data_IF_018359705692
#
_entry.id   IF_018359705692
#
_cell.length_a   1.000
_cell.length_b   1.000
_cell.length_c   1.000
_cell.angle_alpha   90.00
_cell.angle_beta   90.00
_cell.angle_gamma   90.00
#
_symmetry.space_group_name_H-M   'P 1'
#
loop_
_entity.id
_entity.type
_entity.pdbx_description
1 polymer ?
#
# COMPACT_ATOMS: atom_id res chain seq x y z
N UNK A 1 14.66 9.97 -66.38
CA UNK A 1 14.66 8.70 -65.38
C UNK A 1 14.68 8.65 -63.86
N UNK A 2 14.25 9.39 -63.17
CA UNK A 2 14.48 9.10 -61.52
C UNK A 2 13.87 8.32 -60.39
N UNK A 3 14.48 7.35 -59.90
CA UNK A 3 14.37 5.94 -59.09
C UNK A 3 14.41 6.78 -57.65
N UNK A 4 13.53 6.71 -56.63
CA UNK A 4 13.02 7.41 -55.59
C UNK A 4 12.97 5.81 -55.10
N UNK A 5 14.10 5.67 -54.30
CA UNK A 5 14.50 4.71 -53.11
C UNK A 5 13.34 4.75 -51.46
N UNK A 6 12.20 4.62 -51.52
CA UNK A 6 11.45 4.44 -50.57
C UNK A 6 12.32 3.67 -49.82
N UNK A 7 13.03 4.02 -48.35
CA UNK A 7 13.40 3.01 -47.49
C UNK A 7 12.35 3.09 -45.99
N UNK A 8 11.73 1.80 -46.28
CA UNK A 8 10.25 1.52 -45.14
C UNK A 8 10.88 1.06 -43.69
N UNK A 9 11.25 2.10 -43.26
CA UNK A 9 11.88 2.09 -41.10
C UNK A 9 10.96 1.38 -40.87
N UNK A 10 11.16 0.10 -40.41
CA UNK A 10 10.15 -1.00 -39.90
C UNK A 10 10.35 -0.50 -38.24
N UNK A 11 9.29 -0.08 -37.56
CA UNK A 11 9.22 0.62 -36.62
C UNK A 11 9.24 -0.47 -35.38
N UNK A 12 10.29 -1.48 -34.82
CA UNK A 12 9.78 -2.59 -33.59
C UNK A 12 9.59 -2.09 -32.70
N UNK A 13 8.24 -1.92 -32.85
CA UNK A 13 7.74 -1.42 -30.88
C UNK A 13 8.10 -2.71 -29.81
N UNK A 14 9.02 -2.50 -29.54
CA UNK A 14 9.23 -3.75 -28.38
C UNK A 14 8.37 -3.51 -27.24
N UNK A 15 7.14 -3.75 -27.24
CA UNK A 15 6.47 -3.49 -25.81
C UNK A 15 7.06 -4.25 -24.54
N UNK A 16 7.58 -3.57 -24.18
CA UNK A 16 8.47 -3.83 -22.39
C UNK A 16 7.04 -3.69 -21.59
N UNK A 17 6.77 -5.76 -21.37
CA UNK A 17 6.61 -5.75 -20.07
C UNK A 17 6.59 -5.55 -18.88
N UNK A 18 5.85 -3.95 -18.70
CA UNK A 18 5.73 -3.24 -17.24
C UNK A 18 5.53 -4.37 -16.27
N UNK A 19 7.06 -4.92 -14.90
CA UNK A 19 6.04 -5.61 -14.24
C UNK A 19 6.03 -4.29 -13.13
N UNK A 20 4.54 -3.69 -12.76
CA UNK A 20 4.46 -2.63 -11.66
C UNK A 20 5.12 -3.60 -10.43
N UNK A 21 6.31 -2.74 -10.18
CA UNK A 21 7.02 -3.09 -8.53
C UNK A 21 5.73 -2.66 -7.53
N UNK A 22 5.70 -3.93 -6.59
CA UNK A 22 4.90 -3.56 -5.79
C UNK A 22 5.81 -2.45 -4.32
N UNK A 23 4.73 -1.29 -4.38
CA UNK A 23 4.82 -0.32 -3.67
C UNK A 23 4.18 -0.36 -2.58
N UNK A 24 4.94 -0.17 -1.44
CA UNK A 24 4.36 -0.35 0.02
C UNK A 24 4.68 0.83 0.56
N UNK A 25 3.60 1.86 1.10
CA UNK A 25 3.90 2.91 1.54
C UNK A 25 4.20 2.63 3.07
N UNK A 26 4.95 3.38 3.54
CA UNK A 26 5.64 3.27 4.35
C UNK A 26 4.80 4.26 5.86
N UNK A 27 5.29 3.91 6.90
CA UNK A 27 4.57 4.81 8.18
C UNK A 27 4.46 5.98 8.54
N UNK A 28 6.02 6.35 7.60
CA UNK A 28 5.67 8.05 7.71
C UNK A 28 4.67 8.40 6.29
N UNK A 29 4.07 7.96 5.41
CA UNK A 29 3.23 8.57 4.55
C UNK A 29 2.07 8.70 5.22
N UNK A 30 1.65 7.61 6.32
CA UNK A 30 0.31 8.34 6.94
C UNK A 30 0.72 8.97 8.63
N UNK A 31 1.71 9.38 8.71
CA UNK A 31 2.27 9.96 9.64
C UNK A 31 2.20 8.61 11.21
N UNK A 32 2.47 7.55 11.17
CA UNK A 32 2.12 6.93 12.22
C UNK A 32 2.91 7.35 13.47
N UNK A 33 2.12 7.34 14.65
CA UNK A 33 2.68 7.00 16.06
C UNK A 33 3.99 6.28 16.21
N UNK A 34 5.17 6.51 16.79
CA UNK A 34 5.80 5.59 17.25
C UNK A 34 5.10 4.29 17.82
N UNK A 35 5.63 2.75 18.14
CA UNK A 35 4.59 1.63 19.05
C UNK A 35 5.06 1.76 19.76
N UNK A 36 4.31 1.28 20.85
CA UNK A 36 4.71 0.81 22.41
C UNK A 36 5.32 -0.60 22.04
N UNK A 37 6.32 -1.18 23.32
CA UNK A 37 6.62 -2.54 23.03
C UNK A 37 6.36 -3.45 22.71
N UNK A 38 6.47 -4.17 21.80
CA UNK A 38 5.92 -5.58 21.61
C UNK A 38 7.10 -6.68 21.04
N UNK A 39 6.64 -7.83 21.68
CA UNK A 39 7.29 -9.38 21.35
C UNK A 39 7.55 -9.44 19.60
N UNK A 40 8.75 -9.57 19.17
CA UNK A 40 8.80 -10.31 18.00
C UNK A 40 9.01 -11.09 17.67
N UNK A 41 8.11 -11.62 16.44
CA UNK A 41 8.05 -13.15 16.17
C UNK A 41 8.74 -13.22 14.13
N UNK A 42 8.73 -14.07 14.05
CA UNK A 42 8.28 -14.90 12.73
C UNK A 42 7.37 -15.31 12.45
N UNK A 43 6.48 -14.65 11.26
CA UNK A 43 5.51 -14.71 10.57
C UNK A 43 5.25 -16.02 10.02
N UNK A 44 4.48 -16.79 10.11
CA UNK A 44 4.25 -18.32 9.57
C UNK A 44 2.95 -18.84 9.27
N UNK A 45 1.78 -17.82 9.27
CA UNK A 45 0.43 -17.95 8.90
C UNK A 45 0.30 -16.34 8.37
N UNK A 46 -0.36 -16.29 7.50
CA UNK A 46 -1.44 -14.94 7.11
C UNK A 46 -2.51 -15.22 7.33
N UNK A 47 -3.04 -13.90 7.85
CA UNK A 47 -4.48 -13.77 8.34
C UNK A 47 -5.66 -12.36 7.76
N UNK A 48 -6.43 -12.54 7.36
CA UNK A 48 -6.91 -11.70 6.55
C UNK A 48 -7.92 -11.31 6.98
N UNK A 49 -8.35 -9.44 7.32
CA UNK A 49 -9.48 -9.26 8.33
C UNK A 49 -9.75 -8.33 7.74
N UNK A 50 -10.87 -7.28 7.19
CA UNK A 50 -11.32 -6.73 7.26
C UNK A 50 -11.94 -5.81 8.58
N UNK A 51 -11.59 -4.82 8.25
CA UNK A 51 -12.12 -3.34 9.52
C UNK A 51 -13.67 -3.16 10.29
N UNK A 52 -14.54 -3.73 9.64
CA UNK A 52 -15.48 -3.77 9.97
C UNK A 52 -16.52 -2.68 10.01
N UNK A 53 -15.49 -1.38 9.07
CA UNK A 53 -16.29 -0.15 8.59
C UNK A 53 -16.18 0.14 7.20
N UNK A 54 -17.18 1.17 6.99
CA UNK A 54 -17.44 1.00 5.60
C UNK A 54 -16.54 2.09 5.28
N UNK A 55 -15.47 1.78 4.35
CA UNK A 55 -14.33 2.77 3.35
C UNK A 55 -14.58 2.36 2.18
N UNK A 56 -14.71 3.93 1.06
CA UNK A 56 -15.12 4.00 0.49
C UNK A 56 -13.77 4.28 -0.73
N UNK A 57 -14.24 4.15 -2.39
CA UNK A 57 -13.27 4.46 -3.18
C UNK A 57 -12.99 6.09 -2.55
N UNK A 58 -11.95 6.29 -3.03
CA UNK A 58 -11.47 8.06 -3.17
C UNK A 58 -11.40 8.78 -1.13
N UNK A 59 -11.69 7.78 -0.53
CA UNK A 59 -11.40 8.24 0.83
C UNK A 59 -10.03 8.69 1.07
N UNK A 60 -9.74 9.43 1.96
CA UNK A 60 -8.15 9.55 2.38
C UNK A 60 -7.72 8.38 3.33
N UNK A 61 -7.39 7.41 2.93
CA UNK A 61 -6.64 5.97 3.63
C UNK A 61 -5.57 6.50 4.56
N UNK A 62 -4.36 7.31 4.30
CA UNK A 62 -3.59 7.69 5.20
C UNK A 62 -3.94 8.26 6.70
N UNK A 63 -5.19 9.28 6.38
CA UNK A 63 -5.56 10.03 7.20
C UNK A 63 -6.71 8.90 8.32
N UNK A 64 -7.28 8.15 7.60
CA UNK A 64 -8.28 7.03 8.06
C UNK A 64 -7.55 6.49 8.80
N UNK A 65 -6.63 5.70 8.69
CA UNK A 65 -5.48 4.84 9.18
C UNK A 65 -5.08 5.63 10.50
N UNK A 66 -4.31 6.91 10.32
CA UNK A 66 -3.75 7.25 11.59
C UNK A 66 -4.96 7.45 12.65
N UNK A 67 -6.26 8.21 12.22
CA UNK A 67 -7.06 8.04 13.48
C UNK A 67 -7.47 6.60 13.89
N UNK A 68 -7.71 5.44 13.11
CA UNK A 68 -7.26 3.92 13.63
C UNK A 68 -6.26 3.75 14.53
N UNK A 69 -5.44 3.94 14.35
CA UNK A 69 -3.77 4.35 15.04
C UNK A 69 -3.90 4.52 16.76
N UNK A 70 -4.63 6.47 16.38
CA UNK A 70 -4.82 6.92 17.72
C UNK A 70 -5.67 6.47 18.87
N UNK A 71 -7.33 5.94 17.67
CA UNK A 71 -7.95 5.29 18.73
C UNK A 71 -7.51 3.98 19.14
N UNK A 72 -6.86 3.20 18.66
CA UNK A 72 -6.31 1.81 18.96
C UNK A 72 -5.69 2.41 19.66
N UNK A 73 -4.69 2.90 20.33
CA UNK A 73 -3.64 3.52 21.39
C UNK A 73 -4.12 3.83 22.19
N UNK A 74 -5.25 4.56 22.35
CA UNK A 74 -6.40 5.18 23.29
C UNK A 74 -6.30 4.77 24.41
N UNK A 75 -6.97 5.24 24.97
CA UNK A 75 -7.81 4.44 26.28
C UNK A 75 -8.61 3.55 26.51
N UNK A 76 -9.43 3.08 25.66
CA UNK A 76 -10.70 2.48 25.17
C UNK A 76 -9.64 0.76 25.30
N UNK A 77 -8.84 0.93 24.01
CA UNK A 77 -7.95 -0.58 23.63
C UNK A 77 -6.65 -1.09 23.97
N UNK A 78 -5.79 0.49 24.24
CA UNK A 78 -4.35 0.46 24.92
C UNK A 78 -3.80 -0.71 24.04
N UNK A 79 -4.21 -0.94 22.48
CA UNK A 79 -2.95 -1.21 21.89
C UNK A 79 -1.23 -1.01 22.14
N UNK A 80 -0.65 -1.97 21.74
CA UNK A 80 1.01 -1.12 21.68
C UNK A 80 1.08 -0.25 19.82
N UNK A 81 -0.22 -0.64 19.14
CA UNK A 81 -0.22 0.25 17.60
C UNK A 81 -1.16 -0.29 17.19
N UNK A 82 -1.57 -0.17 15.76
CA UNK A 82 -2.36 -0.56 14.70
C UNK A 82 -2.48 -1.74 14.65
N UNK A 83 -3.50 -2.86 14.41
CA UNK A 83 -3.58 -4.40 15.22
C UNK A 83 -3.15 -4.46 13.74
N UNK A 84 -2.53 -4.65 12.77
CA UNK A 84 -2.53 -5.31 11.73
C UNK A 84 -0.84 -5.03 10.86
N UNK A 85 0.12 -6.12 10.06
CA UNK A 85 1.10 -5.53 9.41
C UNK A 85 1.02 -4.75 8.09
N UNK A 86 -0.64 -4.99 7.62
CA UNK A 86 -0.39 -4.59 6.00
C UNK A 86 -1.96 -4.14 6.45
N UNK A 87 -2.25 -3.20 5.70
CA UNK A 87 -3.56 -2.12 5.22
C UNK A 87 -3.97 -1.75 3.53
N UNK A 88 -4.65 -2.42 2.88
CA UNK A 88 -5.13 -1.83 1.67
C UNK A 88 -6.51 -1.47 1.70
N UNK A 89 -6.26 -0.37 0.72
CA UNK A 89 -7.53 0.46 0.57
C UNK A 89 -7.96 0.27 -0.82
N UNK A 90 -9.35 0.58 -1.44
CA UNK A 90 -10.30 -0.20 -1.87
C UNK A 90 -9.33 0.59 -3.45
N UNK A 91 -8.01 0.96 -3.77
CA UNK A 91 -7.65 1.69 -5.01
C UNK A 91 -6.55 0.16 -4.99
N UNK A 92 -6.51 -0.34 -3.79
CA UNK A 92 -5.43 -1.42 -4.14
C UNK A 92 -3.52 -0.64 -3.56
N UNK A 93 -3.63 0.25 -2.77
CA UNK A 93 -2.54 0.65 -2.20
C UNK A 93 -2.23 -0.18 -1.24
N UNK A 94 -0.76 -0.03 -0.44
CA UNK A 94 -0.57 -1.25 0.26
C UNK A 94 0.28 0.24 1.33
N UNK A 95 -0.30 -0.13 2.72
CA UNK A 95 -0.04 0.48 3.59
C UNK A 95 0.89 -0.26 4.91
N UNK A 96 2.24 -0.25 5.20
CA UNK A 96 2.76 -0.08 6.36
C UNK A 96 2.33 -0.32 7.54
N UNK A 97 2.05 -1.41 8.34
CA UNK A 97 1.13 -1.41 10.07
C UNK A 97 2.73 -1.57 10.73
N UNK A 98 2.44 -2.53 11.60
CA UNK A 98 3.00 -3.06 12.56
C UNK A 98 4.40 -4.21 12.03
#
# INVERSE_FOLDING_TARGET
MKIYRIYFIALLFIGGCSSSELVINKRNVWSANDPLPYKSHIPFKITIHHEGVVFNKGENAPEHIKVFQVWGMGPDRKWTDIPYHFLIDPEGNIYEGR
#
